data_IF_329486487165
#
_entry.id   IF_329486487165
#
_cell.length_a   1.000
_cell.length_b   1.000
_cell.length_c   1.000
_cell.angle_alpha   90.00
_cell.angle_beta   90.00
_cell.angle_gamma   90.00
#
_symmetry.space_group_name_H-M   'P 1'
#
loop_
_entity.id
_entity.type
_entity.pdbx_description
1 polymer ?
#
# COMPACT_ATOMS: atom_id res chain seq x y z
N UNK A 1 -5.09 5.80 20.50
CA UNK A 1 -3.74 5.52 19.56
C UNK A 1 -4.20 6.16 18.30
N UNK A 2 -4.28 7.69 17.67
CA UNK A 2 -4.37 8.06 16.65
C UNK A 2 -3.59 7.84 15.23
N UNK A 3 -3.98 6.47 14.25
CA UNK A 3 -2.86 6.25 13.20
C UNK A 3 -3.41 7.21 11.78
N UNK A 4 -2.59 8.15 11.13
CA UNK A 4 -2.40 9.05 9.94
C UNK A 4 -2.12 7.61 9.28
N UNK A 5 -3.69 7.65 8.10
CA UNK A 5 -3.49 7.75 7.05
C UNK A 5 -3.60 8.49 5.85
N UNK A 6 -3.05 8.54 4.74
CA UNK A 6 -2.87 9.04 3.60
C UNK A 6 -2.28 8.56 2.31
N UNK A 7 -2.96 8.87 1.29
CA UNK A 7 -2.79 8.71 -0.31
C UNK A 7 -1.75 9.41 -0.67
N UNK A 8 -1.04 8.77 -1.29
CA UNK A 8 0.11 8.98 -1.78
C UNK A 8 0.01 10.18 -3.09
N UNK A 9 0.58 11.72 -2.64
CA UNK A 9 0.13 12.57 -4.27
C UNK A 9 0.53 11.99 -5.24
N UNK A 10 1.17 11.24 -5.52
CA UNK A 10 1.56 10.70 -6.94
C UNK A 10 0.13 9.59 -7.43
N UNK A 11 -0.20 8.64 -6.14
CA UNK A 11 -0.99 8.23 -6.74
C UNK A 11 -2.28 8.40 -7.01
N UNK A 12 -3.01 9.59 -6.31
CA UNK A 12 -3.91 10.57 -6.49
C UNK A 12 -3.84 11.10 -7.92
N UNK A 13 -3.09 10.78 -8.83
CA UNK A 13 -2.48 11.33 -10.07
C UNK A 13 -2.52 10.37 -11.33
N UNK A 14 -2.02 9.75 -10.58
CA UNK A 14 -1.80 8.00 -11.14
C UNK A 14 -3.17 7.40 -11.78
N UNK A 15 -4.16 7.59 -10.28
CA UNK A 15 -5.38 7.03 -10.67
C UNK A 15 -6.13 7.40 -11.76
N UNK A 16 -5.87 8.87 -11.93
CA UNK A 16 -6.92 9.59 -13.28
C UNK A 16 -6.12 9.18 -14.30
N UNK A 17 -5.12 8.56 -14.58
CA UNK A 17 -4.32 8.14 -16.11
C UNK A 17 -4.52 6.74 -16.45
N UNK A 18 -5.18 5.99 -14.76
CA UNK A 18 -4.99 4.59 -15.09
C UNK A 18 -4.29 3.91 -15.27
N UNK A 19 -2.85 3.96 -14.36
CA UNK A 19 -1.47 3.38 -14.15
C UNK A 19 -1.92 2.23 -13.57
N UNK A 20 -2.59 2.14 -12.18
CA UNK A 20 -2.43 1.20 -11.28
C UNK A 20 -3.45 -0.05 -12.28
N UNK A 21 -3.38 -1.46 -12.31
CA UNK A 21 -3.97 -2.22 -12.86
C UNK A 21 -4.14 -3.46 -11.05
N UNK A 22 -4.87 -3.24 -10.69
CA UNK A 22 -5.35 -4.16 -9.41
C UNK A 22 -5.83 -5.38 -9.23
N UNK A 23 -6.53 -5.43 -10.99
CA UNK A 23 -6.82 -6.88 -11.42
C UNK A 23 -6.26 -6.95 -12.86
N UNK A 24 -6.01 -8.41 -13.86
CA UNK A 24 -5.93 -8.93 -14.70
C UNK A 24 -7.52 -7.52 -15.64
N UNK A 25 -7.00 -6.63 -16.79
CA UNK A 25 -8.14 -6.23 -16.69
C UNK A 25 -8.06 -6.17 -18.38
N UNK A 26 -9.06 -6.54 -19.54
CA UNK A 26 -9.30 -6.81 -20.94
C UNK A 26 -10.26 -5.45 -21.13
N UNK A 27 -9.67 -4.44 -22.09
CA UNK A 27 -10.80 -3.58 -22.51
C UNK A 27 -10.88 -3.80 -23.99
N UNK A 28 -12.12 -3.65 -24.20
CA UNK A 28 -12.75 -3.78 -25.86
C UNK A 28 -11.66 -2.96 -26.77
N UNK A 29 -11.16 -4.12 -27.81
CA UNK A 29 -10.04 -3.39 -28.53
C UNK A 29 -8.33 -3.71 -28.15
N UNK A 30 -7.87 -3.67 -26.95
CA UNK A 30 -7.11 -3.66 -26.70
C UNK A 30 -6.83 -5.36 -26.07
N UNK A 31 -4.99 -5.73 -26.19
CA UNK A 31 -4.72 -6.66 -25.42
C UNK A 31 -4.74 -6.54 -23.65
N UNK A 32 -5.00 -8.10 -23.27
CA UNK A 32 -5.77 -8.20 -21.86
C UNK A 32 -4.08 -7.39 -21.20
N UNK A 33 -4.19 -6.46 -20.36
CA UNK A 33 -3.34 -6.49 -19.31
C UNK A 33 -3.37 -6.96 -18.07
N UNK A 34 -2.65 -7.55 -17.34
CA UNK A 34 -1.66 -8.40 -16.42
C UNK A 34 -1.81 -7.07 -15.26
N UNK A 35 -2.55 -7.59 -14.14
CA UNK A 35 -2.17 -7.09 -12.75
C UNK A 35 -1.19 -6.75 -12.42
N UNK A 36 -0.90 -5.51 -11.91
CA UNK A 36 0.34 -4.92 -11.25
C UNK A 36 0.65 -5.77 -9.96
N UNK A 37 2.11 -6.43 -9.36
CA UNK A 37 2.46 -6.63 -7.72
C UNK A 37 2.22 -5.39 -6.66
N UNK A 38 1.51 -5.53 -5.82
CA UNK A 38 1.52 -4.69 -4.74
C UNK A 38 2.13 -4.86 -3.52
N UNK A 39 2.58 -4.41 -3.15
CA UNK A 39 3.64 -4.69 -1.19
C UNK A 39 3.35 -3.76 -0.75
N UNK A 40 3.54 -4.67 0.76
CA UNK A 40 3.40 -3.96 2.05
C UNK A 40 4.73 -4.11 2.81
N UNK A 41 5.18 -2.81 3.08
CA UNK A 41 6.73 -2.33 3.74
C UNK A 41 6.27 -1.68 4.45
N UNK A 42 7.37 -2.20 6.01
CA UNK A 42 7.27 -1.37 7.22
C UNK A 42 8.75 -0.45 7.13
N UNK A 43 8.44 0.03 8.37
CA UNK A 43 9.48 1.58 8.76
C UNK A 43 9.51 1.78 9.88
N UNK A 44 10.68 2.17 9.84
CA UNK A 44 10.95 2.87 11.26
C UNK A 44 10.95 3.84 11.73
N UNK A 45 10.48 4.56 13.12
CA UNK A 45 10.27 5.65 13.20
C UNK A 45 11.41 6.76 12.74
N UNK A 46 12.24 6.39 12.59
CA UNK A 46 13.35 7.36 11.50
C UNK A 46 13.07 7.52 9.88
N UNK A 47 11.85 7.13 9.59
CA UNK A 47 11.53 7.17 8.13
C UNK A 47 10.65 8.70 8.60
N UNK A 48 11.00 9.78 8.28
CA UNK A 48 10.51 11.14 8.04
C UNK A 48 9.89 11.68 7.11
N UNK A 49 9.70 10.72 5.70
CA UNK A 49 9.13 11.20 4.64
C UNK A 49 7.87 10.04 4.23
N UNK A 50 7.58 9.51 5.00
CA UNK A 50 6.43 8.69 4.99
C UNK A 50 4.97 9.80 5.01
N UNK A 51 5.35 10.30 4.05
CA UNK A 51 3.89 11.33 4.34
C UNK A 51 3.35 11.41 3.02
N UNK A 52 2.33 12.27 2.75
CA UNK A 52 1.77 12.64 1.26
C UNK A 52 2.66 12.76 0.26
N UNK A 53 3.80 13.32 0.31
CA UNK A 53 5.05 13.38 -0.48
C UNK A 53 5.12 12.27 -0.98
N UNK A 54 5.22 11.45 -0.39
CA UNK A 54 6.23 9.74 -0.82
C UNK A 54 5.88 9.30 -2.05
N UNK A 55 7.00 9.81 -2.72
CA UNK A 55 6.62 9.10 -4.39
C UNK A 55 6.45 7.81 -4.64
N UNK A 56 8.00 7.17 -4.05
CA UNK A 56 8.35 5.84 -4.63
C UNK A 56 8.52 5.02 -2.96
N UNK A 57 8.80 4.06 -3.45
CA UNK A 57 9.44 2.84 -2.36
C UNK A 57 10.94 3.17 -2.23
N UNK A 58 11.42 3.25 -1.20
CA UNK A 58 13.18 3.39 -0.91
C UNK A 58 12.82 2.29 0.38
N UNK A 59 14.40 1.44 0.37
CA UNK A 59 14.68 0.75 1.72
C UNK A 59 14.54 1.78 3.21
N UNK A 60 15.37 2.90 2.15
CA UNK A 60 16.41 3.85 4.04
C UNK A 60 14.58 3.51 5.08
N UNK A 61 15.48 3.02 6.05
CA UNK A 61 14.81 3.43 7.39
C UNK A 61 13.61 2.21 7.19
N UNK A 62 14.30 1.36 6.00
CA UNK A 62 13.01 0.05 6.63
C UNK A 62 13.38 -1.16 7.74
N UNK A 63 12.40 -1.44 8.35
CA UNK A 63 12.73 -2.14 9.33
C UNK A 63 13.91 -3.76 8.92
N UNK A 64 14.10 -4.07 9.93
CA UNK A 64 14.89 -5.46 9.53
C UNK A 64 14.24 -6.86 10.84
N UNK A 65 14.89 -7.61 10.09
CA UNK A 65 14.50 -8.52 11.53
C UNK A 65 14.43 -10.22 10.39
N UNK A 66 14.20 -11.25 11.67
CA UNK A 66 14.11 -12.56 11.05
C UNK A 66 12.61 -12.54 10.06
N UNK A 67 12.76 -13.15 9.44
CA UNK A 67 11.64 -13.74 8.35
C UNK A 67 11.14 -12.55 7.73
N UNK A 68 11.70 -11.39 7.88
CA UNK A 68 11.29 -10.17 6.77
C UNK A 68 12.72 -9.73 5.93
N UNK A 69 12.12 -9.64 4.90
CA UNK A 69 12.86 -9.20 3.57
C UNK A 69 12.67 -7.62 3.32
N UNK A 70 13.43 -7.16 2.86
CA UNK A 70 13.39 -5.69 2.56
C UNK A 70 12.71 -5.52 1.22
N UNK A 71 11.67 -4.54 1.22
CA UNK A 71 10.79 -4.90 0.05
C UNK A 71 9.25 -5.61 0.74
N UNK A 72 9.25 -5.86 1.81
CA UNK A 72 8.21 -6.07 2.34
C UNK A 72 7.97 -7.83 1.92
N UNK A 73 6.07 -7.65 2.36
CA UNK A 73 5.35 -8.65 1.76
C UNK A 73 4.73 -8.44 0.12
N UNK A 74 4.28 -9.29 -0.52
CA UNK A 74 3.37 -9.20 -1.40
C UNK A 74 1.99 -9.09 -0.83
N UNK A 75 0.86 -8.07 -1.58
CA UNK A 75 -0.29 -8.31 -0.77
C UNK A 75 -1.10 -9.30 -2.06
N UNK A 76 -1.72 -9.68 -1.28
CA UNK A 76 -2.62 -10.84 -1.95
C UNK A 76 -3.92 -10.73 -2.42
N UNK A 77 -4.61 -11.83 -3.37
CA UNK A 77 -6.41 -12.03 -3.09
C UNK A 77 -7.13 -10.33 -3.34
N UNK A 78 -6.48 -9.64 -4.06
CA UNK A 78 -7.73 -7.92 -4.35
C UNK A 78 -8.31 -8.75 -4.31
N UNK A 79 -9.33 -7.48 -3.80
CA UNK A 79 -10.35 -7.58 -4.09
C UNK A 79 -11.11 -5.99 -4.73
N UNK A 80 -11.94 -5.86 -5.33
CA UNK A 80 -12.43 -4.23 -5.75
C UNK A 80 -13.83 -4.55 -5.45
N UNK A 81 -14.78 -3.98 -5.06
CA UNK A 81 -15.61 -3.66 -4.83
C UNK A 81 -16.58 -2.48 -4.80
N UNK A 82 -17.76 -2.46 -4.83
CA UNK A 82 -19.13 -1.11 -4.11
C UNK A 82 -19.57 -1.78 -2.71
N UNK A 83 -19.47 -1.14 -1.49
CA UNK A 83 -20.54 -1.25 -0.70
C UNK A 83 -21.34 -0.69 -0.61
N UNK A 84 -23.03 -1.89 -1.09
CA UNK A 84 -24.15 -1.11 -0.63
C UNK A 84 -24.38 -0.84 0.29
N UNK A 85 -24.64 0.08 0.91
CA UNK A 85 -24.92 0.53 2.36
C UNK A 85 -26.26 1.40 1.76
N UNK A 86 -27.26 0.70 2.07
CA UNK A 86 -28.67 0.86 1.40
C UNK A 86 -29.38 2.30 2.05
N UNK A 87 -28.52 3.35 2.57
CA UNK A 87 -28.69 4.58 3.07
C UNK A 87 -27.81 6.16 2.45
N UNK A 88 -27.57 5.43 1.15
CA UNK A 88 -27.51 6.63 0.37
C UNK A 88 -26.22 6.66 -0.69
N UNK A 89 -25.17 6.43 -0.27
CA UNK A 89 -23.84 6.72 -0.74
C UNK A 89 -23.25 5.06 -1.22
N UNK A 90 -22.83 4.62 -2.61
CA UNK A 90 -22.16 3.65 -2.22
C UNK A 90 -20.48 3.80 -2.27
N UNK A 91 -19.89 3.25 -1.55
CA UNK A 91 -18.29 3.38 -1.63
C UNK A 91 -17.67 2.41 -2.11
N UNK A 92 -16.62 3.21 -2.49
CA UNK A 92 -15.93 1.72 -3.12
C UNK A 92 -14.70 1.47 -2.51
N UNK A 93 -14.34 0.06 -2.49
CA UNK A 93 -13.72 -0.25 -1.54
C UNK A 93 -12.01 -1.28 -2.22
N UNK A 94 -11.27 -1.41 -1.55
CA UNK A 94 -10.31 -2.01 -2.19
C UNK A 94 -10.04 -2.48 -1.04
N UNK A 95 -9.90 -4.30 -0.98
CA UNK A 95 -9.35 -5.21 0.08
C UNK A 95 -8.31 -6.02 -0.17
N UNK A 96 -7.31 -6.88 0.88
CA UNK A 96 -6.31 -7.59 0.31
C UNK A 96 -6.51 -8.43 1.36
N UNK A 97 -6.57 -9.77 1.20
CA UNK A 97 -5.76 -10.81 1.96
C UNK A 97 -5.22 -10.34 3.02
N UNK A 98 -5.12 -10.39 4.26
CA UNK A 98 -3.81 -10.64 5.32
C UNK A 98 -2.37 -11.30 5.51
N UNK A 99 -2.05 -10.04 5.46
CA UNK A 99 -0.35 -10.25 5.22
C UNK A 99 0.45 -10.54 6.51
N UNK A 100 0.54 -11.54 6.61
CA UNK A 100 1.55 -11.84 7.69
C UNK A 100 2.93 -12.26 7.92
N UNK A 101 3.99 -12.26 9.00
CA UNK A 101 5.37 -12.42 9.27
C UNK A 101 5.41 -13.22 10.35
N UNK A 102 5.01 -14.67 9.51
CA UNK A 102 4.90 -15.60 10.83
C UNK A 102 6.63 -16.20 11.63
N UNK A 103 6.80 -16.40 12.59
CA UNK A 103 7.98 -16.42 13.19
C UNK A 103 8.93 -15.03 13.03
N UNK A 104 8.19 -14.78 12.92
CA UNK A 104 8.84 -13.04 12.73
C UNK A 104 9.53 -12.21 14.11
N UNK A 105 11.12 -11.62 13.83
CA UNK A 105 11.23 -10.71 15.26
C UNK A 105 11.45 -9.48 14.56
N UNK A 106 10.36 -8.74 14.43
CA UNK A 106 10.55 -7.34 13.84
C UNK A 106 10.20 -6.47 14.47
N UNK A 107 10.94 -5.38 15.19
CA UNK A 107 11.42 -4.69 16.14
C UNK A 107 11.26 -3.21 15.34
N UNK A 108 10.65 -2.45 16.03
CA UNK A 108 10.87 -0.74 16.02
C UNK A 108 9.63 -0.51 14.78
N UNK A 109 8.99 -1.01 14.57
CA UNK A 109 8.12 -0.67 13.23
C UNK A 109 7.25 0.21 13.53
N UNK A 110 7.29 1.64 12.81
CA UNK A 110 5.89 2.54 13.31
C UNK A 110 5.29 3.22 12.11
N UNK A 111 5.43 3.14 11.16
CA UNK A 111 4.55 2.95 9.92
C UNK A 111 5.08 1.93 8.78
N UNK A 112 3.74 1.96 8.06
CA UNK A 112 3.73 1.13 7.06
C UNK A 112 3.12 1.65 5.46
N UNK A 113 3.97 1.16 4.47
CA UNK A 113 3.68 1.77 3.11
C UNK A 113 3.16 0.62 1.85
N UNK A 114 2.35 0.56 1.19
CA UNK A 114 1.71 0.06 0.24
C UNK A 114 1.83 0.72 -1.00
N UNK A 115 2.79 0.01 -1.55
CA UNK A 115 3.00 0.56 -3.29
C UNK A 115 3.01 -0.40 -4.08
N UNK A 116 3.00 0.14 -5.29
CA UNK A 116 3.07 -0.68 -6.91
C UNK A 116 4.22 -1.10 -7.16
N UNK A 117 5.05 -2.02 -6.47
CA UNK A 117 6.16 -2.89 -7.12
C UNK A 117 6.43 -2.77 -8.16
N UNK A 118 5.44 -2.83 -9.26
CA UNK A 118 5.96 -3.62 -10.83
C UNK A 118 6.77 -1.85 -11.41
N UNK A 119 5.85 -0.65 -10.40
CA UNK A 119 6.14 0.82 -10.95
C UNK A 119 7.07 1.46 -10.46
N UNK A 120 7.04 1.02 -9.49
CA UNK A 120 7.88 1.51 -7.82
C UNK A 120 7.08 3.01 -7.34
N UNK A 121 5.51 2.62 -7.41
CA UNK A 121 5.34 4.34 -7.32
C UNK A 121 4.49 3.58 -5.79
N UNK A 122 4.30 5.18 -4.97
CA UNK A 122 3.81 4.78 -3.35
C UNK A 122 2.25 5.26 -3.44
N UNK A 123 1.45 4.03 -2.96
CA UNK A 123 0.08 4.40 -3.14
C UNK A 123 -0.69 5.01 -1.73
N UNK A 124 -0.21 4.74 -0.54
CA UNK A 124 -0.68 4.68 0.76
C UNK A 124 0.32 4.61 1.68
N UNK A 125 0.45 5.45 2.70
CA UNK A 125 0.95 5.25 3.73
C UNK A 125 0.10 4.92 5.33
N UNK A 126 0.55 4.26 6.20
CA UNK A 126 0.10 4.90 7.65
C UNK A 126 1.23 4.82 8.52
N UNK A 127 0.97 5.59 9.38
CA UNK A 127 1.80 5.94 10.71
C UNK A 127 1.07 6.26 11.67
N UNK A 128 1.55 6.10 13.08
CA UNK A 128 1.00 6.25 14.37
C UNK A 128 1.13 8.00 14.83
N UNK A 129 0.34 8.38 15.33
CA UNK A 129 0.53 9.74 15.70
C UNK A 129 1.60 9.83 16.43
N UNK A 130 2.45 11.53 16.25
CA UNK A 130 3.46 11.52 16.82
C UNK A 130 3.28 11.94 18.28
N UNK A 131 1.98 11.54 18.96
CA UNK A 131 1.91 11.21 20.72
C UNK A 131 1.98 9.86 21.31
N UNK A 132 2.25 9.17 20.25
CA UNK A 132 2.66 7.33 20.35
C UNK A 132 3.82 7.08 20.72
N UNK A 133 4.89 7.88 20.58
CA UNK A 133 6.27 7.77 20.48
C UNK A 133 6.34 8.04 22.24
#
# INVERSE_FOLDING_TARGET
>A
MAINQAMCGTYKKEITVGIHFWLDHTRTGSSGISADTFKIAMFTSSRTDANEDLTAYTTTNEVSGTAYSAGGAALGSVTLGLSDNSSSVPTAFLDFADTTWSTSTITGARCAVIYNSTLNTCLLYTSPSPRDS
#
